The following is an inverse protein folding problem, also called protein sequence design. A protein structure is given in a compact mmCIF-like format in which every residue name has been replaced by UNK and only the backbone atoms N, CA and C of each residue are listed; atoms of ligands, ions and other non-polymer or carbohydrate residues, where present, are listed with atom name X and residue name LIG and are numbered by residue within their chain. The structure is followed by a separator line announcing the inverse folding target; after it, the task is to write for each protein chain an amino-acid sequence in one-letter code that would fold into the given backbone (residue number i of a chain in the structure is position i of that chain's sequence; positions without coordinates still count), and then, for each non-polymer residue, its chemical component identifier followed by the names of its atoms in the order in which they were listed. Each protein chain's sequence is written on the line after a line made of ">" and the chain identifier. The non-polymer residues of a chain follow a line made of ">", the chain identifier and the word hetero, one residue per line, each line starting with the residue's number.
data_IF_184420240111
#
_entry.id   IF_184420240111
#
_cell.length_a   1.000
_cell.length_b   1.000
_cell.length_c   1.000
_cell.angle_alpha   90.00
_cell.angle_beta   90.00
_cell.angle_gamma   90.00
#
_symmetry.space_group_name_H-M   'P 1'
#
loop_
_entity.id
_entity.type
_entity.pdbx_description
1 polymer ?
#
# COMPACT_ATOMS: atom_id res chain seq x y z
N UNK A 1 17.57 -55.83 -1.00
CA UNK A 1 16.27 -57.09 -0.57
C UNK A 1 16.74 -57.89 0.57
N UNK A 2 15.66 -57.80 1.84
CA UNK A 2 15.96 -58.70 2.81
C UNK A 2 14.69 -59.69 3.01
N UNK A 3 15.25 -60.97 3.32
CA UNK A 3 14.53 -61.98 3.82
C UNK A 3 14.36 -62.18 5.14
N UNK A 4 13.11 -61.88 6.18
CA UNK A 4 12.80 -61.94 7.38
C UNK A 4 12.31 -63.28 7.72
N UNK A 5 12.80 -64.39 8.22
CA UNK A 5 11.48 -65.08 8.74
C UNK A 5 10.60 -64.39 9.74
N UNK A 6 9.26 -64.78 9.83
CA UNK A 6 8.26 -64.69 10.49
C UNK A 6 7.41 -65.98 10.25
N UNK A 7 6.53 -65.73 12.29
CA UNK A 7 5.74 -66.77 12.62
C UNK A 7 4.45 -67.32 11.53
N UNK A 8 4.23 -66.64 10.36
CA UNK A 8 3.44 -67.19 9.49
C UNK A 8 4.16 -68.23 8.54
N UNK A 9 2.96 -69.24 7.74
CA UNK A 9 4.24 -69.97 6.82
C UNK A 9 4.29 -69.32 5.53
N UNK A 10 4.23 -68.24 5.67
CA UNK A 10 5.24 -67.10 4.27
C UNK A 10 6.42 -66.34 4.84
N UNK A 11 7.37 -66.79 4.12
CA UNK A 11 8.51 -65.76 4.51
C UNK A 11 8.12 -64.27 4.31
N UNK A 12 8.34 -63.19 4.69
CA UNK A 12 8.60 -62.15 4.91
C UNK A 12 9.70 -61.11 4.05
N UNK A 13 8.99 -61.12 2.76
CA UNK A 13 10.17 -60.68 1.95
C UNK A 13 10.00 -59.04 1.67
N UNK A 14 11.15 -58.25 1.82
CA UNK A 14 11.15 -57.03 1.86
C UNK A 14 12.59 -56.50 1.10
N UNK A 15 11.26 -55.24 -0.25
CA UNK A 15 12.52 -54.78 -1.17
C UNK A 15 12.87 -52.96 -1.01
N UNK A 16 13.96 -52.60 -0.43
CA UNK A 16 14.02 -51.13 -0.12
C UNK A 16 15.04 -50.55 -1.48
N UNK A 17 13.99 -49.91 -2.47
CA UNK A 17 14.46 -49.24 -3.30
C UNK A 17 15.85 -47.97 -3.16
N UNK A 18 16.03 -47.89 -2.15
CA UNK A 18 16.83 -46.67 -1.52
C UNK A 18 18.48 -47.28 -1.16
N UNK A 19 18.53 -48.33 -0.57
CA UNK A 19 19.45 -49.03 -0.02
C UNK A 19 20.45 -49.74 -1.35
N UNK A 20 19.29 -50.14 -2.64
CA UNK A 20 20.36 -50.16 -3.48
C UNK A 20 19.39 -51.01 -4.84
N UNK A 21 19.69 -51.03 -6.40
CA UNK A 21 18.79 -52.12 -6.90
C UNK A 21 18.55 -53.65 -6.55
N UNK A 22 17.75 -53.52 -7.69
CA UNK A 22 17.01 -55.13 -7.56
C UNK A 22 18.20 -56.45 -8.01
N UNK A 23 18.10 -57.06 -7.60
CA UNK A 23 18.99 -58.43 -7.98
C UNK A 23 18.68 -58.78 -9.41
N UNK A 24 19.30 -59.20 -10.25
CA UNK A 24 19.34 -59.47 -11.78
C UNK A 24 18.39 -60.20 -12.30
N UNK A 25 17.83 -61.31 -11.05
CA UNK A 25 17.02 -62.49 -11.31
C UNK A 25 15.77 -61.91 -11.41
N UNK A 26 15.32 -60.70 -10.26
CA UNK A 26 14.48 -59.60 -9.84
C UNK A 26 13.88 -58.39 -10.92
N UNK A 27 14.31 -57.88 -11.86
CA UNK A 27 14.60 -56.97 -12.30
C UNK A 27 13.05 -55.92 -12.73
N UNK A 28 12.12 -56.89 -12.65
CA UNK A 28 10.63 -56.71 -12.68
C UNK A 28 10.31 -55.82 -11.41
N UNK A 29 11.17 -55.96 -10.52
CA UNK A 29 10.69 -55.24 -8.83
C UNK A 29 11.32 -54.15 -9.15
N UNK A 30 12.24 -53.64 -9.28
CA UNK A 30 12.73 -51.89 -9.70
C UNK A 30 11.55 -51.26 -10.43
N UNK A 31 11.27 -52.10 -11.75
CA UNK A 31 9.96 -51.46 -12.37
C UNK A 31 8.63 -51.01 -11.83
N UNK A 32 8.16 -52.29 -11.30
CA UNK A 32 7.16 -51.91 -10.24
C UNK A 32 7.09 -50.86 -9.15
N UNK A 33 7.98 -50.95 -8.33
CA UNK A 33 8.64 -49.60 -7.43
C UNK A 33 8.43 -48.04 -7.79
N UNK A 34 9.20 -48.71 -9.21
CA UNK A 34 9.06 -46.97 -9.97
C UNK A 34 7.87 -46.30 -9.89
N UNK A 35 7.04 -47.61 -10.80
CA UNK A 35 5.55 -47.10 -11.10
C UNK A 35 4.86 -47.24 -10.28
N UNK A 36 4.85 -47.81 -8.29
CA UNK A 36 4.50 -47.72 -7.26
C UNK A 36 4.46 -45.91 -7.02
N UNK A 37 6.08 -45.87 -6.52
CA UNK A 37 6.64 -44.48 -6.72
C UNK A 37 5.96 -43.27 -6.75
N UNK A 38 6.01 -43.21 -8.38
CA UNK A 38 5.26 -42.85 -9.51
C UNK A 38 3.80 -42.70 -8.90
N UNK A 39 3.16 -43.35 -8.48
CA UNK A 39 1.52 -43.60 -7.96
C UNK A 39 1.35 -43.23 -6.65
N UNK A 40 2.43 -43.25 -5.45
CA UNK A 40 2.23 -42.73 -4.94
C UNK A 40 2.44 -40.87 -4.61
N UNK A 41 3.43 -40.82 -5.38
CA UNK A 41 3.51 -39.17 -5.78
C UNK A 41 2.43 -38.50 -6.63
N UNK A 42 1.45 -39.71 -7.08
CA UNK A 42 -0.01 -38.94 -7.49
C UNK A 42 -1.06 -38.59 -6.18
N UNK A 43 -1.54 -37.50 -6.64
CA UNK A 43 -2.18 -37.00 -5.63
C UNK A 43 -3.45 -37.85 -5.06
N UNK A 44 -3.58 -38.26 -4.17
CA UNK A 44 -5.36 -38.62 -3.69
C UNK A 44 -5.66 -39.89 -2.72
N UNK A 45 -4.61 -40.98 -2.85
CA UNK A 45 -5.05 -41.55 -2.13
C UNK A 45 -4.81 -42.48 -0.60
N UNK A 46 -5.82 -41.92 0.14
CA UNK A 46 -5.82 -42.22 1.57
C UNK A 46 -5.16 -43.16 2.11
N UNK A 47 -4.20 -43.17 2.73
CA UNK A 47 -3.46 -44.44 3.24
C UNK A 47 -1.91 -44.28 3.95
N UNK A 48 -1.72 -44.11 5.26
CA UNK A 48 -0.50 -44.41 5.85
C UNK A 48 0.19 -43.29 5.89
N UNK A 49 0.93 -43.37 7.49
CA UNK A 49 1.54 -42.20 8.46
C UNK A 49 2.59 -41.58 7.96
N UNK A 50 2.93 -40.66 7.67
CA UNK A 50 4.40 -39.71 7.38
C UNK A 50 3.93 -38.56 6.00
N UNK A 51 4.78 -37.31 6.14
CA UNK A 51 4.51 -36.55 4.53
C UNK A 51 5.81 -36.71 3.83
N UNK A 52 5.42 -36.94 2.44
CA UNK A 52 6.20 -36.79 1.50
C UNK A 52 5.09 -35.82 0.26
N UNK A 53 4.61 -34.80 0.78
CA UNK A 53 4.40 -33.83 0.17
C UNK A 53 4.60 -33.21 -0.80
N UNK A 54 5.08 -33.39 -2.45
CA UNK A 54 5.31 -32.56 -3.57
C UNK A 54 4.25 -31.43 -3.65
N UNK A 55 3.69 -31.40 -2.57
CA UNK A 55 2.16 -30.80 -3.23
C UNK A 55 2.39 -28.61 -3.29
N UNK A 56 3.58 -28.61 -3.63
CA UNK A 56 4.50 -26.74 -3.82
C UNK A 56 4.00 -26.22 -5.20
N UNK A 57 3.93 -27.16 -6.18
CA UNK A 57 3.47 -26.22 -7.39
C UNK A 57 1.99 -25.74 -7.50
N UNK A 58 0.86 -26.11 -6.80
CA UNK A 58 -0.44 -25.73 -7.26
C UNK A 58 -0.77 -25.00 -5.37
N UNK A 59 0.04 -25.00 -4.83
CA UNK A 59 -0.33 -24.26 -3.66
C UNK A 59 0.85 -22.83 -3.55
N UNK A 60 0.46 -21.93 -3.21
CA UNK A 60 0.90 -20.42 -2.60
C UNK A 60 1.17 -20.36 -1.43
N UNK A 61 2.08 -19.60 -1.11
CA UNK A 61 1.82 -19.34 0.78
C UNK A 61 2.16 -17.98 0.45
N UNK A 62 1.14 -17.60 1.39
CA UNK A 62 0.05 -16.62 1.82
C UNK A 62 0.55 -16.02 3.14
N UNK A 63 0.73 -14.72 3.35
CA UNK A 63 0.91 -14.21 4.95
C UNK A 63 -0.52 -14.00 5.37
N UNK A 64 -0.77 -13.78 7.05
CA UNK A 64 -2.01 -13.15 7.33
C UNK A 64 -2.39 -12.01 7.02
N UNK A 65 -1.27 -10.78 6.85
CA UNK A 65 -1.79 -9.93 6.91
C UNK A 65 -2.23 -9.73 4.97
N UNK A 66 -1.39 -10.56 4.24
CA UNK A 66 -2.01 -10.79 2.68
C UNK A 66 -3.48 -11.34 2.51
N UNK A 67 -3.92 -12.39 3.49
CA UNK A 67 -5.35 -12.85 3.30
C UNK A 67 -6.30 -11.85 3.76
N UNK A 68 -5.83 -11.10 5.10
CA UNK A 68 -6.46 -9.38 5.30
C UNK A 68 -6.63 -8.94 4.22
N UNK A 69 -5.96 -8.52 3.95
CA UNK A 69 -6.05 -7.72 2.40
C UNK A 69 -6.81 -7.94 1.07
N UNK A 70 -6.57 -9.22 0.83
CA UNK A 70 -8.15 -10.11 -0.31
C UNK A 70 -8.99 -10.03 0.78
N UNK A 71 -9.51 -10.12 1.96
CA UNK A 71 -11.03 -10.25 2.45
C UNK A 71 -10.79 -11.89 2.37
N UNK A 72 -9.90 -12.80 2.46
CA UNK A 72 -10.29 -14.11 2.54
C UNK A 72 -10.22 -15.19 4.08
N UNK A 73 -10.54 -13.83 5.19
CA UNK A 73 -10.34 -14.34 6.75
C UNK A 73 -11.53 -15.36 7.13
N UNK A 74 -12.91 -15.68 5.97
CA UNK A 74 -13.65 -16.39 6.51
C UNK A 74 -13.28 -17.58 5.87
N UNK A 75 -11.84 -17.70 5.25
CA UNK A 75 -11.72 -19.55 4.42
C UNK A 75 -10.52 -19.94 5.84
N UNK A 76 -10.70 -19.09 6.56
CA UNK A 76 -9.31 -20.12 7.98
C UNK A 76 -10.20 -20.86 8.43
N UNK A 77 -9.66 -22.19 8.93
CA UNK A 77 -10.46 -23.20 9.41
C UNK A 77 -10.79 -24.29 8.24
N UNK A 78 -11.09 -23.92 6.81
CA UNK A 78 -11.47 -24.64 5.97
C UNK A 78 -10.23 -25.59 5.36
N UNK A 79 -10.74 -26.15 4.40
CA UNK A 79 -9.61 -27.18 4.17
C UNK A 79 -8.91 -26.65 2.63
N UNK A 80 -9.59 -25.52 2.16
CA UNK A 80 -8.89 -24.26 0.99
C UNK A 80 -7.54 -23.87 1.47
N UNK A 81 -7.50 -23.57 2.82
CA UNK A 81 -6.38 -22.69 3.52
C UNK A 81 -5.54 -23.73 4.37
N UNK A 82 -4.68 -24.22 4.62
CA UNK A 82 -3.84 -25.12 5.65
C UNK A 82 -2.99 -23.95 6.37
N UNK A 83 -2.65 -23.80 7.27
CA UNK A 83 -2.26 -23.66 8.17
C UNK A 83 -0.53 -24.23 8.38
N UNK A 84 0.69 -22.96 7.74
CA UNK A 84 2.07 -23.78 7.73
C UNK A 84 3.15 -22.81 8.02
N UNK A 85 3.26 -23.06 9.54
CA UNK A 85 4.37 -21.88 10.18
C UNK A 85 3.67 -20.99 10.95
N UNK A 86 3.98 -19.48 10.10
CA UNK A 86 3.40 -18.56 10.14
C UNK A 86 2.30 -17.72 8.88
N UNK A 87 2.19 -18.67 8.20
CA UNK A 87 1.13 -17.97 7.46
C UNK A 87 0.01 -19.31 6.69
N UNK A 88 -0.31 -19.30 5.49
CA UNK A 88 -1.37 -20.05 4.96
C UNK A 88 -0.51 -20.49 3.55
N UNK A 89 -0.78 -21.70 3.35
CA UNK A 89 -1.10 -22.42 1.94
C UNK A 89 -2.38 -22.57 1.38
N UNK A 90 -2.71 -21.87 0.42
CA UNK A 90 -4.11 -21.82 -0.38
C UNK A 90 -3.21 -22.12 -1.68
N UNK A 91 -4.39 -23.04 -2.72
CA UNK A 91 -4.36 -23.19 -3.96
C UNK A 91 -4.17 -21.81 -4.76
N UNK A 92 -3.37 -22.14 -6.22
CA UNK A 92 -2.95 -21.09 -6.93
C UNK A 92 -4.23 -20.24 -7.49
N UNK A 93 -5.17 -21.49 -7.76
CA UNK A 93 -6.09 -21.07 -8.64
C UNK A 93 -7.28 -19.68 -7.92
N UNK A 94 -7.09 -20.28 -6.37
CA UNK A 94 -8.36 -19.43 -5.45
C UNK A 94 -7.93 -17.96 -5.05
N UNK A 95 -6.32 -18.30 -4.86
CA UNK A 95 -5.53 -16.87 -4.75
C UNK A 95 -6.08 -16.15 -5.99
N UNK A 96 -5.82 -16.62 -7.01
CA UNK A 96 -5.30 -15.70 -8.57
C UNK A 96 -7.34 -15.00 -8.78
N UNK A 97 -8.32 -15.89 -8.21
CA UNK A 97 -9.23 -15.60 -8.12
C UNK A 97 -9.81 -14.01 -7.14
N UNK A 98 -9.18 -14.46 -5.80
CA UNK A 98 -9.65 -13.57 -5.10
C UNK A 98 -8.53 -12.01 -5.23
N UNK A 99 -7.24 -12.41 -5.53
CA UNK A 99 -6.73 -11.04 -5.99
C UNK A 99 -6.91 -10.31 -7.32
N UNK A 100 -8.06 -11.27 -8.08
CA UNK A 100 -8.93 -10.53 -9.37
C UNK A 100 -10.26 -9.11 -8.77
N UNK A 101 -10.94 -10.13 -7.84
CA UNK A 101 -11.85 -10.08 -7.26
C UNK A 101 -11.66 -8.48 -6.35
N UNK A 102 -10.49 -8.91 -5.87
CA UNK A 102 -9.97 -7.13 -4.75
C UNK A 102 -9.78 -5.96 -5.93
N UNK A 103 -8.57 -6.90 -6.77
CA UNK A 103 -8.16 -5.59 -7.54
C UNK A 103 -9.31 -5.02 -8.56
N UNK A 104 -10.51 -5.64 -8.71
CA UNK A 104 -11.78 -4.90 -9.38
C UNK A 104 -12.06 -3.82 -8.90
N UNK A 105 -12.36 -4.36 -7.59
CA UNK A 105 -13.48 -3.68 -6.70
C UNK A 105 -12.85 -2.21 -5.88
N UNK A 106 -11.20 -2.36 -5.83
CA UNK A 106 -10.10 -1.18 -5.31
C UNK A 106 -10.16 -0.36 -6.37
N UNK A 107 -10.49 -0.71 -8.01
CA UNK A 107 -10.08 -0.14 -9.25
C UNK A 107 -10.91 0.89 -9.40
N UNK A 108 -12.20 0.10 -9.25
CA UNK A 108 -13.29 1.45 -9.42
C UNK A 108 -13.44 2.54 -8.26
N UNK A 109 -13.26 1.96 -7.54
CA UNK A 109 -13.49 3.31 -6.02
C UNK A 109 -12.14 4.30 -6.49
N UNK A 110 -10.78 4.06 -7.07
CA UNK A 110 -9.65 4.35 -7.19
C UNK A 110 -10.44 5.76 -7.91
N UNK A 111 -10.81 5.12 -9.12
CA UNK A 111 -11.05 5.80 -10.57
C UNK A 111 -12.32 6.54 -10.07
N UNK A 112 -13.19 6.46 -9.43
CA UNK A 112 -14.19 7.16 -9.07
C UNK A 112 -13.58 8.62 -8.14
N UNK A 113 -12.83 8.27 -6.54
CA UNK A 113 -12.01 9.59 -6.14
C UNK A 113 -11.14 10.36 -7.04
N UNK A 114 -10.44 9.44 -8.06
CA UNK A 114 -9.75 10.24 -8.85
C UNK A 114 -10.97 11.15 -9.82
N UNK A 115 -11.59 10.46 -10.13
CA UNK A 115 -12.73 11.47 -11.12
C UNK A 115 -13.47 12.80 -10.41
N UNK A 116 -13.29 12.34 -8.99
CA UNK A 116 -14.47 13.48 -7.82
C UNK A 116 -12.94 14.48 -7.65
N UNK A 117 -11.88 14.04 -7.68
CA UNK A 117 -11.10 15.25 -7.27
C UNK A 117 -10.86 16.01 -8.60
N UNK A 118 -10.99 15.39 -9.60
CA UNK A 118 -10.44 15.98 -10.79
C UNK A 118 -11.35 17.17 -11.41
N UNK A 119 -12.86 16.92 -10.96
CA UNK A 119 -14.07 17.85 -10.92
C UNK A 119 -14.07 18.90 -9.91
N UNK A 120 -13.43 18.25 -8.74
CA UNK A 120 -13.35 19.68 -7.87
C UNK A 120 -11.77 20.53 -7.81
N UNK A 121 -10.83 19.99 -8.91
CA UNK A 121 -9.86 21.07 -9.42
C UNK A 121 -10.56 21.59 -10.30
N UNK A 122 -10.76 21.23 -11.51
CA UNK A 122 -11.78 22.04 -12.48
C UNK A 122 -12.36 23.25 -12.10
N UNK A 123 -12.99 23.02 -10.51
CA UNK A 123 -13.45 23.96 -10.18
C UNK A 123 -12.71 24.80 -9.23
N UNK A 124 -11.50 24.32 -8.80
CA UNK A 124 -10.77 25.77 -8.09
C UNK A 124 -10.17 26.63 -8.84
N UNK A 125 -10.19 26.92 -9.74
CA UNK A 125 -10.14 28.00 -11.44
C UNK A 125 -10.59 29.19 -11.01
N UNK A 126 -11.87 28.90 -10.77
CA UNK A 126 -13.21 29.84 -10.59
C UNK A 126 -13.57 30.99 -9.80
N UNK A 127 -12.33 30.25 -8.68
CA UNK A 127 -12.82 30.95 -7.65
C UNK A 127 -12.07 32.65 -7.98
N UNK A 128 -12.89 33.11 -8.71
CA UNK A 128 -12.13 34.80 -8.47
C UNK A 128 -11.23 35.59 -7.43
N UNK A 129 -10.12 35.13 -7.74
CA UNK A 129 -9.07 36.51 -7.28
C UNK A 129 -9.45 37.54 -7.48
N UNK A 130 -10.23 38.30 -6.73
CA UNK A 130 -10.07 39.89 -6.34
C UNK A 130 -8.70 40.34 -6.77
N UNK A 131 -8.13 41.30 -7.93
CA UNK A 131 -7.19 41.86 -8.04
C UNK A 131 -7.35 42.99 -7.59
N UNK A 132 -7.04 43.55 -6.34
CA UNK A 132 -7.04 44.71 -5.80
C UNK A 132 -6.29 45.43 -6.56
N UNK A 133 -6.20 46.77 -6.76
CA UNK A 133 -5.44 47.49 -7.34
C UNK A 133 -4.25 47.99 -6.66
N UNK A 134 -3.17 46.80 -7.13
CA UNK A 134 -1.71 47.40 -6.71
C UNK A 134 -1.39 48.75 -6.88
N UNK A 135 -0.01 49.94 -5.98
CA UNK A 135 0.24 50.71 -5.99
C UNK A 135 1.50 50.89 -6.81
N UNK A 136 1.93 51.65 -7.38
CA UNK A 136 2.82 51.99 -8.35
C UNK A 136 4.46 52.06 -6.95
N UNK A 137 4.34 52.24 -6.32
CA UNK A 137 5.27 52.23 -5.13
C UNK A 137 5.03 51.07 -4.24
N UNK A 138 5.98 50.63 -3.82
CA UNK A 138 6.21 49.61 -2.32
C UNK A 138 5.08 48.54 -2.75
N UNK A 139 4.64 47.94 -4.31
CA UNK A 139 4.05 47.09 -4.81
C UNK A 139 4.46 46.30 -3.78
N UNK A 140 4.91 45.45 -3.30
CA UNK A 140 5.69 43.94 -2.86
C UNK A 140 5.13 44.31 -1.62
N UNK A 141 5.07 45.44 -0.77
CA UNK A 141 4.93 45.48 0.73
C UNK A 141 3.02 46.08 0.81
N UNK A 142 3.09 46.21 -0.55
CA UNK A 142 0.75 46.36 -0.73
C UNK A 142 0.44 45.27 -0.85
N UNK A 143 1.21 43.73 -2.03
CA UNK A 143 0.69 42.33 -1.67
C UNK A 143 1.03 42.25 -0.29
N UNK A 144 2.17 42.04 0.23
CA UNK A 144 2.48 41.28 1.39
C UNK A 144 1.09 41.63 2.61
N UNK A 145 0.78 43.10 2.44
CA UNK A 145 -0.31 43.56 3.32
C UNK A 145 -1.51 42.66 3.15
N UNK A 146 -2.40 43.03 1.66
CA UNK A 146 -3.21 42.27 1.10
C UNK A 146 -3.29 40.72 1.65
N UNK A 147 -2.35 39.83 1.62
CA UNK A 147 -1.89 38.50 1.81
C UNK A 147 -2.08 38.26 3.21
N UNK A 148 -1.75 39.18 3.91
CA UNK A 148 -2.18 39.57 5.61
C UNK A 148 -3.50 39.54 6.18
N UNK A 149 -4.00 40.13 5.30
CA UNK A 149 -5.88 40.49 5.25
C UNK A 149 -6.23 39.61 4.85
N UNK A 150 -5.97 38.76 3.82
CA UNK A 150 -6.40 37.44 2.88
C UNK A 150 -6.37 36.50 4.14
N UNK A 151 -5.24 36.04 4.78
CA UNK A 151 -4.87 34.96 5.34
C UNK A 151 -5.36 34.72 6.30
N UNK A 152 -5.86 36.15 7.98
CA UNK A 152 -7.02 36.43 8.52
C UNK A 152 -8.16 36.29 8.26
N UNK A 153 -9.10 36.18 7.10
CA UNK A 153 -10.18 35.84 6.67
C UNK A 153 -10.64 34.37 6.02
N UNK A 154 -9.43 33.68 5.81
CA UNK A 154 -9.52 32.46 5.78
C UNK A 154 -9.19 31.39 6.68
N UNK A 155 -8.24 31.70 7.51
CA UNK A 155 -7.63 31.36 9.04
C UNK A 155 -8.56 30.95 9.77
N UNK A 156 -9.48 30.27 10.01
CA UNK A 156 -10.80 30.31 10.70
C UNK A 156 -9.86 29.49 12.61
N UNK A 157 -9.63 30.20 13.35
CA UNK A 157 -9.66 29.36 15.10
C UNK A 157 -9.04 28.89 15.48
N UNK A 158 -7.72 29.52 15.87
CA UNK A 158 -6.82 28.84 16.43
C UNK A 158 -6.20 29.75 17.62
N UNK A 159 -5.28 29.88 18.52
CA UNK A 159 -5.09 31.13 19.35
C UNK A 159 -3.52 32.17 19.00
N UNK A 160 -2.75 31.33 17.70
CA UNK A 160 -1.91 32.02 16.70
C UNK A 160 -2.74 33.25 15.94
N UNK A 161 -4.47 33.03 15.97
CA UNK A 161 -5.04 34.23 15.24
C UNK A 161 -5.17 35.59 15.66
N UNK A 162 -5.27 35.48 17.06
CA UNK A 162 -5.21 36.80 17.77
C UNK A 162 -4.23 37.50 17.40
N UNK A 163 -2.98 37.27 16.94
CA UNK A 163 -1.84 38.01 16.76
C UNK A 163 -2.03 37.95 15.18
N UNK A 164 -2.73 37.27 14.14
CA UNK A 164 -2.55 37.58 12.91
C UNK A 164 -3.72 38.13 12.45
N UNK A 165 -5.00 38.46 13.38
CA UNK A 165 -5.95 39.10 13.24
C UNK A 165 -5.62 40.51 13.97
N UNK A 166 -4.68 40.80 14.47
CA UNK A 166 -4.21 41.98 15.27
C UNK A 166 -3.58 42.69 14.29
N UNK A 167 -2.16 42.00 13.57
CA UNK A 167 -1.64 42.07 12.41
C UNK A 167 -2.12 42.57 10.85
N UNK A 168 -3.56 41.77 11.02
CA UNK A 168 -4.90 42.38 9.88
C UNK A 168 -5.36 43.68 9.86
N UNK A 169 -5.76 44.10 11.37
CA UNK A 169 -6.57 44.85 11.44
C UNK A 169 -4.98 46.19 11.45
N UNK A 170 -4.14 45.99 11.94
CA UNK A 170 -3.14 47.07 11.02
C UNK A 170 -2.70 47.30 10.13
N UNK A 171 -2.18 46.34 9.14
CA UNK A 171 -2.58 46.15 7.76
C UNK A 171 -3.89 47.20 6.86
N UNK A 172 -4.91 46.62 7.32
CA UNK A 172 -5.99 47.13 6.56
C UNK A 172 -5.81 48.62 7.16
N UNK A 173 -5.80 49.15 8.57
CA UNK A 173 -5.93 50.75 9.05
C UNK A 173 -4.41 51.05 7.98
N UNK A 174 -3.51 50.35 7.54
CA UNK A 174 -2.04 51.10 6.73
C UNK A 174 -2.69 51.39 5.21
N UNK A 175 -3.56 50.22 4.66
CA UNK A 175 -3.90 51.24 3.44
C UNK A 175 -4.87 51.42 3.03
N UNK A 176 -5.95 52.19 4.10
CA UNK A 176 -6.82 52.64 4.19
C UNK A 176 -6.87 54.21 4.90
N UNK A 177 -5.52 54.58 5.45
CA UNK A 177 -5.96 55.90 6.35
C UNK A 177 -4.97 56.66 5.44
N UNK A 178 -5.59 57.73 4.81
CA UNK A 178 -4.80 58.83 4.50
C UNK A 178 -3.88 59.36 4.53
N UNK A 179 -2.99 59.34 5.57
CA UNK A 179 -2.04 59.46 6.59
C UNK A 179 -0.74 58.64 5.66
N UNK A 180 -0.86 57.36 5.33
CA UNK A 180 -0.05 56.70 5.00
C UNK A 180 -0.42 56.57 3.07
N UNK A 181 -0.69 57.53 2.42
CA UNK A 181 -1.24 57.16 1.42
C UNK A 181 0.09 57.94 0.43
N UNK A 182 1.32 58.62 1.24
CA UNK A 182 2.32 58.81 1.05
C UNK A 182 3.34 57.34 0.74
N UNK A 183 3.21 56.66 0.91
CA UNK A 183 4.00 55.16 1.72
C UNK A 183 4.19 54.79 -0.21
N UNK A 184 2.85 54.87 -0.65
CA UNK A 184 2.40 54.09 -2.00
C UNK A 184 2.84 55.03 -3.31
N UNK A 185 2.74 55.91 -3.09
CA UNK A 185 2.50 57.46 -4.18
C UNK A 185 3.94 58.21 -4.46
N UNK A 186 4.73 58.32 -3.03
CA UNK A 186 6.06 59.07 -3.10
C UNK A 186 6.89 58.20 -3.57
N UNK A 187 8.12 58.20 -4.36
CA UNK A 187 9.36 57.41 -5.14
C UNK A 187 10.38 57.65 -3.90
N UNK A 188 10.32 58.38 -2.80
CA UNK A 188 11.30 58.82 -2.09
C UNK A 188 11.31 57.95 -0.93
N UNK A 189 9.54 57.31 -0.29
CA UNK A 189 9.66 55.85 -0.07
C UNK A 189 9.82 54.62 -0.60
N UNK A 190 10.15 54.81 -1.83
CA UNK A 190 10.59 53.20 -2.25
C UNK A 190 11.88 52.30 -1.42
N UNK A 191 10.89 51.54 -0.82
CA UNK A 191 11.63 50.31 -0.38
C UNK A 191 12.44 49.62 -0.90
N UNK A 192 13.89 49.68 -0.89
CA UNK A 192 14.57 48.95 -1.46
C UNK A 192 15.17 47.71 -0.78
N UNK A 193 15.16 46.79 -1.17
CA UNK A 193 15.41 45.22 -0.68
C UNK A 193 16.96 45.37 0.53
N UNK A 194 17.98 46.34 0.05
CA UNK A 194 19.54 45.88 0.74
C UNK A 194 19.19 46.49 2.00
N UNK A 195 18.05 47.39 2.06
CA UNK A 195 17.97 48.29 3.12
C UNK A 195 17.39 47.59 4.47
N UNK A 196 16.93 46.51 4.29
CA UNK A 196 16.06 45.81 5.35
C UNK A 196 17.23 44.81 5.90
N UNK A 197 18.18 44.74 5.34
CA UNK A 197 19.62 44.29 5.75
C UNK A 197 20.35 44.76 6.92
N UNK A 198 20.49 45.96 6.88
CA UNK A 198 21.36 46.52 7.56
C UNK A 198 20.64 47.27 8.85
N UNK A 199 19.68 47.18 8.97
CA UNK A 199 18.81 47.30 10.51
C UNK A 199 18.93 46.56 11.52
N UNK A 200 20.26 45.95 12.23
CA UNK A 200 20.51 45.83 13.11
C UNK A 200 21.09 47.00 14.08
N UNK A 201 21.09 46.28 15.37
CA UNK A 201 20.42 45.26 16.20
C UNK A 201 19.43 45.98 16.34
#
# INVERSE_FOLDING_TARGET
>A
MVFVPRDDRRIGLYFIPTLGLAPTWCSFLDGLTEELEEGSQAPGVEGDEGPPHPLYEDFRFVTQAQLAQLGADHLLGTPLVRAYLHGYFMDARLYSQLKAATTTASAYELHRKQRIRDKMQDKQPMRIQVKHHLPKVNAALASRLQETVQAATQGGGGKASKKVAAAAERASSLLTDKRFEKLFSNPDFAIMEEDEATGGP
#
